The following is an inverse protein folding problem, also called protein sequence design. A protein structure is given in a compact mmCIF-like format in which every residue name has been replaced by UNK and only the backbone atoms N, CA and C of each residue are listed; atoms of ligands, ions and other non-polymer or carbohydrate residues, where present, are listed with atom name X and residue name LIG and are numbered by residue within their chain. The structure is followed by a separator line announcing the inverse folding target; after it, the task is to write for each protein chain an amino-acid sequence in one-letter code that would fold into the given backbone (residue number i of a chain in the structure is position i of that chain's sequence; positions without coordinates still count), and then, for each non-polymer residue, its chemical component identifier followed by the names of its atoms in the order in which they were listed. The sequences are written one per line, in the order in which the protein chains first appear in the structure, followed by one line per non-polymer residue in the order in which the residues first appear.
data_IF_840092827241
#
_entry.id   IF_840092827241
#
_cell.length_a   1.000
_cell.length_b   1.000
_cell.length_c   1.000
_cell.angle_alpha   90.00
_cell.angle_beta   90.00
_cell.angle_gamma   90.00
#
_symmetry.space_group_name_H-M   'P 1'
#
loop_
_entity.id
_entity.type
_entity.pdbx_description
1 polymer ?
#
# COMPACT_ATOMS: atom_id res chain seq x y z
N UNK A 1 -13.13 15.52 2.47
CA UNK A 1 -13.13 14.48 2.69
C UNK A 1 -12.91 13.38 4.20
N UNK A 2 -13.76 12.99 4.42
CA UNK A 2 -13.73 12.65 6.08
C UNK A 2 -12.89 10.99 5.64
N UNK A 3 -11.96 11.31 6.56
CA UNK A 3 -10.49 9.57 6.53
C UNK A 3 -11.85 9.40 7.57
N UNK A 4 -11.73 7.90 6.92
CA UNK A 4 -12.27 6.63 7.83
C UNK A 4 -11.22 5.64 8.56
N UNK A 5 -11.05 6.13 9.82
CA UNK A 5 -9.54 4.65 10.00
C UNK A 5 -10.03 3.79 10.43
N UNK A 6 -10.00 2.57 10.22
CA UNK A 6 -9.97 1.12 9.90
C UNK A 6 -9.16 0.61 10.86
N UNK A 7 -10.03 0.80 12.25
CA UNK A 7 -9.28 -0.26 13.56
C UNK A 7 -8.86 -1.32 12.85
N UNK A 8 -7.03 -1.98 13.33
CA UNK A 8 -6.94 -3.80 13.68
C UNK A 8 -8.39 -4.43 14.17
N UNK A 9 -8.63 -5.59 13.65
CA UNK A 9 -9.93 -6.38 14.07
C UNK A 9 -8.94 -6.59 15.56
N UNK A 10 -9.92 -6.37 16.45
CA UNK A 10 -9.41 -6.42 18.12
C UNK A 10 -9.79 -8.20 18.36
N UNK A 11 -9.06 -8.68 19.59
CA UNK A 11 -9.18 -10.47 19.37
C UNK A 11 -9.36 -11.50 18.15
N UNK A 12 -8.41 -10.89 17.28
CA UNK A 12 -8.40 -11.70 16.19
C UNK A 12 -7.73 -12.98 16.57
N UNK A 13 -8.06 -14.35 16.86
CA UNK A 13 -7.50 -15.57 17.33
C UNK A 13 -5.89 -15.54 15.88
N UNK A 14 -5.17 -15.47 16.18
CA UNK A 14 -3.69 -15.95 15.97
C UNK A 14 -3.93 -17.06 14.87
N UNK A 15 -3.85 -17.39 13.83
CA UNK A 15 -4.06 -18.15 12.88
C UNK A 15 -3.42 -19.40 12.36
N UNK A 16 -2.61 -20.61 12.71
CA UNK A 16 -1.58 -21.63 12.72
C UNK A 16 -2.30 -22.12 11.57
N UNK A 17 -0.78 -22.16 10.81
CA UNK A 17 -0.95 -23.06 9.21
C UNK A 17 -0.31 -24.17 9.29
N UNK A 18 0.43 -24.78 10.19
CA UNK A 18 1.04 -25.88 10.53
C UNK A 18 -0.26 -27.10 10.44
N UNK A 19 -1.48 -26.86 10.77
CA UNK A 19 -2.27 -28.09 10.45
C UNK A 19 -2.72 -28.34 8.65
N UNK A 20 -2.51 -27.16 8.42
CA UNK A 20 -3.36 -26.98 6.96
C UNK A 20 -1.60 -27.26 5.89
N UNK A 21 -0.43 -27.44 6.58
CA UNK A 21 0.47 -27.39 5.13
C UNK A 21 0.79 -26.41 4.13
N UNK A 22 0.51 -25.59 4.61
CA UNK A 22 0.73 -24.17 3.81
C UNK A 22 1.89 -23.45 4.30
N UNK A 23 2.66 -22.92 3.24
CA UNK A 23 4.11 -22.47 4.14
C UNK A 23 3.85 -20.86 3.27
N UNK A 24 4.37 -19.84 4.20
CA UNK A 24 4.39 -18.53 4.16
C UNK A 24 4.95 -18.46 2.36
N UNK A 25 5.74 -18.93 2.38
CA UNK A 25 6.42 -19.03 0.45
C UNK A 25 5.15 -19.10 -0.28
N UNK A 26 4.06 -20.09 -0.03
CA UNK A 26 3.00 -20.41 -0.84
C UNK A 26 1.79 -19.16 -1.11
N UNK A 27 1.74 -18.36 0.32
CA UNK A 27 1.17 -17.63 0.71
C UNK A 27 1.22 -16.44 -0.76
N UNK A 28 2.79 -16.24 -0.22
CA UNK A 28 3.48 -14.69 -1.39
C UNK A 28 3.07 -15.35 -1.78
N UNK A 29 3.35 -16.57 -2.71
CA UNK A 29 3.40 -16.35 -4.33
C UNK A 29 1.45 -16.30 -4.72
N UNK A 30 1.01 -16.76 -3.74
CA UNK A 30 -0.27 -16.88 -4.31
C UNK A 30 -1.21 -15.56 -4.52
N UNK A 31 -0.76 -14.75 -3.20
CA UNK A 31 -0.77 -12.81 -2.94
C UNK A 31 -0.43 -11.89 -4.75
N UNK A 32 0.60 -12.50 -4.78
CA UNK A 32 1.65 -12.22 -6.05
C UNK A 32 1.14 -12.46 -7.21
N UNK A 33 0.00 -13.57 -7.48
CA UNK A 33 0.05 -14.31 -8.77
C UNK A 33 -0.74 -13.39 -10.11
N UNK A 34 -1.66 -13.10 -9.25
CA UNK A 34 -2.76 -12.00 -10.49
C UNK A 34 -2.67 -10.83 -9.80
N UNK A 35 -1.79 -10.12 -9.43
CA UNK A 35 -1.86 -8.49 -8.99
C UNK A 35 -0.08 -8.06 -8.46
N UNK A 36 0.01 -7.23 -9.03
CA UNK A 36 1.21 -6.24 -8.38
C UNK A 36 1.10 -6.28 -6.75
N UNK A 37 1.69 -7.03 -6.34
CA UNK A 37 1.77 -7.37 -4.94
C UNK A 37 3.45 -7.08 -4.41
N UNK A 38 3.81 -6.14 -3.81
CA UNK A 38 5.08 -5.85 -3.72
C UNK A 38 5.24 -5.25 -2.01
N UNK A 39 6.75 -5.46 -1.77
CA UNK A 39 7.48 -5.41 -0.49
C UNK A 39 8.03 -4.42 -0.41
N UNK A 40 8.07 -3.67 0.80
CA UNK A 40 8.96 -2.72 1.37
C UNK A 40 9.39 -2.09 2.10
N UNK A 41 10.90 -1.62 2.47
CA UNK A 41 11.12 -1.43 4.19
C UNK A 41 11.58 0.00 3.82
N UNK A 42 11.50 0.74 5.09
CA UNK A 42 12.18 2.10 5.99
C UNK A 42 12.96 1.86 6.83
N UNK A 43 14.22 2.34 6.21
CA UNK A 43 15.16 2.65 7.36
C UNK A 43 15.25 3.72 7.78
N UNK A 44 14.55 4.32 9.09
CA UNK A 44 14.00 5.89 9.91
C UNK A 44 15.81 6.32 10.08
N UNK A 45 16.55 5.59 10.47
CA UNK A 45 18.04 6.47 10.71
C UNK A 45 18.41 6.97 9.25
N UNK A 46 18.83 6.04 8.16
CA UNK A 46 19.15 6.47 7.00
C UNK A 46 18.16 7.29 6.14
N UNK A 47 17.10 7.03 6.36
CA UNK A 47 16.03 7.77 5.45
C UNK A 47 15.48 7.34 4.20
N UNK A 48 16.17 5.33 4.15
CA UNK A 48 16.05 5.15 3.13
C UNK A 48 14.85 4.08 2.93
N UNK A 49 14.26 4.18 1.80
CA UNK A 49 12.99 3.78 1.29
C UNK A 49 13.60 2.55 0.34
N UNK A 50 13.90 1.13 0.39
CA UNK A 50 13.97 -0.35 -0.07
C UNK A 50 12.82 -0.66 -0.64
N UNK A 51 12.27 -1.00 -1.75
CA UNK A 51 11.40 -1.70 -2.15
C UNK A 51 11.43 -2.96 -3.31
N UNK A 52 10.53 -3.94 -3.37
CA UNK A 52 10.75 -5.04 -4.63
C UNK A 52 10.11 -4.43 -6.05
N UNK A 53 10.35 -5.18 -6.77
CA UNK A 53 10.02 -5.70 -8.09
C UNK A 53 8.37 -4.81 -8.49
N UNK A 54 7.32 -5.66 -8.11
CA UNK A 54 6.19 -5.27 -7.98
C UNK A 54 6.11 -4.03 -7.28
N UNK A 55 6.92 -3.20 -6.33
CA UNK A 55 6.39 -1.56 -5.72
C UNK A 55 7.20 -1.08 -6.55
N UNK A 56 8.10 -1.36 -7.40
CA UNK A 56 8.46 -0.28 -8.77
C UNK A 56 7.49 -0.35 -10.06
N UNK A 57 7.26 -1.51 -10.15
CA UNK A 57 6.40 -1.49 -11.68
C UNK A 57 5.07 -0.80 -11.28
N UNK A 58 4.32 -1.14 -9.43
CA UNK A 58 3.02 0.00 -8.79
C UNK A 58 3.04 1.05 -9.23
N UNK A 59 4.69 2.00 -8.81
CA UNK A 59 4.63 3.51 -9.42
C UNK A 59 4.92 3.93 -10.64
N UNK A 60 5.25 2.90 -11.39
CA UNK A 60 5.65 2.87 -12.89
C UNK A 60 7.43 3.57 -12.43
N UNK A 61 8.58 3.03 -11.77
CA UNK A 61 9.40 3.37 -11.98
C UNK A 61 10.56 2.23 -12.36
N UNK A 62 11.40 2.76 -12.64
CA UNK A 62 13.02 1.68 -13.41
C UNK A 62 13.56 1.35 -11.83
N UNK A 63 13.75 0.09 -11.99
CA UNK A 63 13.69 -0.80 -11.11
C UNK A 63 15.53 -0.92 -10.46
N UNK A 64 15.68 -0.47 -9.27
CA UNK A 64 16.96 -0.63 -8.61
C UNK A 64 17.19 -1.46 -7.58
N UNK A 65 18.27 -2.04 -6.81
CA UNK A 65 18.58 -2.62 -5.76
C UNK A 65 19.02 -1.54 -4.55
N UNK A 66 19.09 -0.49 -5.08
CA UNK A 66 19.20 0.61 -3.62
C UNK A 66 17.68 0.89 -3.31
N UNK A 67 18.36 1.96 -2.36
CA UNK A 67 17.19 2.71 -2.33
C UNK A 67 16.38 3.28 -3.55
N UNK A 68 14.98 3.44 -3.18
CA UNK A 68 14.19 4.34 -3.91
C UNK A 68 14.49 5.90 -3.80
N UNK A 69 14.37 6.98 -4.98
CA UNK A 69 13.92 8.01 -5.27
C UNK A 69 12.36 8.25 -4.67
N UNK A 70 12.76 8.33 -3.37
CA UNK A 70 11.62 9.18 -2.73
C UNK A 70 10.99 10.36 -3.20
N UNK A 71 11.51 11.00 -4.17
CA UNK A 71 10.53 12.23 -4.42
C UNK A 71 10.13 11.77 -6.17
N UNK A 72 10.76 11.10 -6.94
CA UNK A 72 9.86 10.67 -7.72
C UNK A 72 8.94 9.72 -7.26
N UNK A 73 8.91 8.62 -6.34
CA UNK A 73 8.28 8.08 -6.10
C UNK A 73 6.59 8.87 -5.68
N UNK A 74 7.06 9.87 -4.57
CA UNK A 74 5.95 10.66 -4.15
C UNK A 74 4.96 11.47 -5.04
N UNK A 75 5.92 11.67 -6.79
CA UNK A 75 5.46 12.39 -7.67
C UNK A 75 4.90 11.35 -8.61
N UNK A 76 4.13 10.22 -8.29
CA UNK A 76 3.80 9.33 -8.75
C UNK A 76 2.58 8.51 -8.08
N UNK A 77 2.08 9.61 -6.64
CA UNK A 77 0.90 9.70 -6.20
C UNK A 77 -0.02 11.10 -5.96
N UNK A 78 -1.38 10.56 -6.37
CA UNK A 78 -1.94 12.21 -6.63
C UNK A 78 -1.83 13.10 -5.34
N UNK A 79 -1.80 14.07 -5.57
CA UNK A 79 -1.60 15.44 -4.92
C UNK A 79 -2.21 15.41 -3.71
N UNK A 80 -3.41 15.83 -3.81
CA UNK A 80 -4.30 14.94 -2.67
C UNK A 80 -3.90 14.13 -1.56
N UNK A 81 -3.34 12.72 -1.47
CA UNK A 81 -2.84 11.81 -0.81
C UNK A 81 -1.39 11.84 -0.40
N UNK A 82 -0.68 12.95 -0.61
CA UNK A 82 0.36 13.14 -0.22
C UNK A 82 0.49 13.31 1.62
N UNK A 83 -0.60 14.06 1.82
CA UNK A 83 -0.42 14.69 3.00
C UNK A 83 -0.70 13.57 3.50
N UNK A 84 -1.66 12.78 3.71
CA UNK A 84 -2.43 11.98 3.85
C UNK A 84 -1.12 10.43 4.60
N UNK A 85 -0.58 10.52 3.40
CA UNK A 85 1.27 9.57 3.58
C UNK A 85 1.98 9.78 5.01
N UNK A 86 2.54 11.59 4.05
CA UNK A 86 3.16 12.01 5.70
C UNK A 86 2.91 11.87 6.53
N UNK A 87 1.33 12.11 7.17
CA UNK A 87 1.39 12.15 8.29
C UNK A 87 1.15 10.35 8.76
N UNK A 88 0.46 9.39 8.46
CA UNK A 88 0.55 8.65 7.93
C UNK A 88 1.91 7.66 8.64
N UNK A 89 2.89 7.80 8.36
CA UNK A 89 4.20 7.76 8.10
C UNK A 89 4.93 8.43 9.95
N UNK A 90 4.42 9.46 9.63
CA UNK A 90 4.87 10.37 11.26
C UNK A 90 4.07 9.95 12.08
N UNK A 91 2.54 9.71 12.36
CA UNK A 91 2.33 8.78 13.40
C UNK A 91 2.43 7.53 13.41
N UNK A 92 2.99 6.67 12.65
CA UNK A 92 3.40 5.15 13.00
C UNK A 92 4.62 5.12 13.59
N UNK A 93 5.50 6.32 12.86
CA UNK A 93 7.21 6.44 13.73
C UNK A 93 7.64 7.01 15.18
N UNK A 94 6.39 7.93 15.18
CA UNK A 94 6.20 8.47 16.69
C UNK A 94 5.54 7.64 17.87
N UNK A 95 4.58 6.91 17.65
CA UNK A 95 3.86 5.62 18.07
C UNK A 95 4.46 4.39 18.01
N UNK A 96 4.74 3.83 17.14
CA UNK A 96 5.72 2.54 17.06
C UNK A 96 4.34 1.80 16.33
N UNK A 97 3.42 2.10 16.21
CA UNK A 97 2.37 1.73 15.49
C UNK A 97 1.95 0.66 14.27
N UNK A 98 1.02 -0.01 14.15
CA UNK A 98 0.76 -0.19 12.50
C UNK A 98 0.01 0.86 11.89
N UNK A 99 0.09 0.70 10.54
CA UNK A 99 -0.92 1.62 9.75
C UNK A 99 -1.71 0.36 8.58
N UNK A 100 -2.52 1.22 8.00
CA UNK A 100 -3.29 0.67 6.34
C UNK A 100 -3.77 1.62 5.77
N UNK A 101 -3.23 2.01 4.78
CA UNK A 101 -4.11 3.30 3.73
C UNK A 101 -4.68 3.09 2.86
N UNK A 102 -5.68 3.54 1.84
CA UNK A 102 -5.75 3.76 0.66
C UNK A 102 -5.66 4.61 -0.35
N UNK A 103 -4.65 5.12 -1.26
CA UNK A 103 -4.14 5.91 -2.10
C UNK A 103 -4.32 5.60 -3.86
N UNK A 104 -3.97 7.05 -4.23
CA UNK A 104 -4.56 7.10 -5.63
C UNK A 104 -2.99 7.11 -6.32
N UNK A 105 -1.97 5.90 -6.97
CA UNK A 105 -1.31 6.19 -7.78
C UNK A 105 -1.62 6.38 -9.58
N UNK A 106 -0.69 7.38 -10.53
CA UNK A 106 -0.28 7.41 -11.46
C UNK A 106 -0.74 6.26 -12.31
N UNK A 107 -1.54 6.38 -12.99
CA UNK A 107 -1.87 4.64 -14.06
C UNK A 107 -1.07 4.95 -15.49
N UNK A 108 -0.62 4.18 -16.10
CA UNK A 108 -0.18 4.60 -17.80
C UNK A 108 -0.92 5.12 -18.95
N UNK A 109 -2.60 5.02 -18.59
CA UNK A 109 -3.54 5.59 -19.47
C UNK A 109 -3.71 6.95 -19.12
N UNK A 110 -2.68 7.67 -18.25
CA UNK A 110 -3.51 9.25 -17.31
C UNK A 110 -4.53 9.18 -16.44
N UNK A 111 -5.05 7.99 -16.00
CA UNK A 111 -5.96 8.45 -15.09
C UNK A 111 -4.73 7.94 -13.83
N UNK A 112 -5.76 7.67 -12.60
CA UNK A 112 -5.12 6.98 -11.20
C UNK A 112 -5.69 5.15 -10.96
N UNK A 113 -5.12 4.39 -10.30
CA UNK A 113 -4.95 3.36 -9.78
C UNK A 113 -5.35 3.06 -8.56
N UNK A 114 -6.06 2.63 -7.56
CA UNK A 114 -6.31 2.58 -6.21
C UNK A 114 -5.00 1.46 -6.03
N UNK A 115 -4.28 1.64 -4.64
CA UNK A 115 -3.02 0.98 -4.13
C UNK A 115 -2.99 1.02 -2.51
N UNK A 116 -3.17 -0.01 -1.99
CA UNK A 116 -3.00 0.07 -0.45
C UNK A 116 -2.06 -0.35 -0.58
N UNK A 117 -1.63 0.62 0.94
CA UNK A 117 -0.42 -0.31 1.49
C UNK A 117 -0.90 -0.56 2.76
N UNK A 118 0.02 -1.39 3.73
CA UNK A 118 -0.26 -2.02 4.58
C UNK A 118 1.41 -1.67 5.93
N UNK A 119 1.61 -1.50 6.47
CA UNK A 119 2.72 -1.36 7.27
C UNK A 119 2.68 -1.56 8.41
N UNK A 120 3.97 -1.91 9.62
CA UNK A 120 3.90 -2.20 10.81
C UNK A 120 5.61 -1.74 11.27
N UNK A 121 5.41 -0.75 12.75
CA UNK A 121 6.69 -0.96 12.73
C UNK A 121 7.55 -1.84 13.26
N UNK A 122 8.62 -2.60 13.38
CA UNK A 122 9.57 -3.20 13.53
C UNK A 122 10.77 -2.15 14.40
N UNK A 123 10.98 -2.96 16.21
CA UNK A 123 11.68 -2.91 16.94
C UNK A 123 12.91 -3.23 16.35
N UNK A 124 14.13 -2.28 16.29
CA UNK A 124 15.50 -2.99 16.05
C UNK A 124 16.46 -2.62 17.05
N UNK A 125 17.54 -3.14 17.23
CA UNK A 125 18.64 -2.52 18.35
C UNK A 125 19.13 -1.33 17.81
N UNK A 126 19.48 -1.24 16.48
CA UNK A 126 20.07 -0.34 15.93
C UNK A 126 19.34 0.60 15.52
N UNK A 127 18.13 1.04 16.04
CA UNK A 127 17.02 2.33 15.07
C UNK A 127 15.89 1.70 14.81
N UNK A 128 14.57 1.64 14.94
CA UNK A 128 13.42 1.39 14.54
C UNK A 128 13.12 1.58 12.85
N UNK A 129 12.64 0.74 12.31
CA UNK A 129 11.74 0.56 11.34
C UNK A 129 10.54 0.54 10.78
N UNK A 130 9.89 0.59 9.35
CA UNK A 130 9.03 0.26 8.92
C UNK A 130 8.97 -1.03 8.36
N UNK A 131 8.18 -2.14 8.24
CA UNK A 131 8.40 -2.62 6.59
C UNK A 131 6.77 -3.23 6.74
N UNK A 132 6.38 -3.50 5.14
CA UNK A 132 4.93 -3.49 4.82
C UNK A 132 5.10 -3.93 3.29
N UNK A 133 3.41 -3.62 2.72
CA UNK A 133 3.28 -4.35 1.65
C UNK A 133 2.47 -3.47 0.68
N UNK A 134 2.29 -3.35 -0.82
CA UNK A 134 2.02 -2.45 -1.47
C UNK A 134 0.95 -3.31 -2.26
N UNK A 135 -0.13 -2.76 -2.39
CA UNK A 135 -0.98 -3.66 -4.03
C UNK A 135 -2.02 -3.30 -4.54
N UNK A 136 -2.03 -3.60 -5.75
CA UNK A 136 -3.36 -2.75 -6.24
C UNK A 136 -4.64 -3.64 -6.10
N UNK A 137 -5.21 -2.10 -5.62
CA UNK A 137 -6.68 -2.46 -4.88
C UNK A 137 -7.55 -2.10 -5.73
N UNK A 138 -8.65 -2.83 -6.14
CA UNK A 138 -9.82 -2.48 -6.95
C UNK A 138 -11.17 -2.84 -6.41
N UNK A 139 -11.29 -1.81 -6.07
CA UNK A 139 -13.19 -0.93 -5.34
C UNK A 139 -14.12 -1.64 -5.96
N UNK A 140 -15.01 -2.74 -5.61
CA UNK A 140 -15.61 -3.24 -6.25
C UNK A 140 -16.97 -2.17 -6.36
N UNK A 141 -16.83 -1.70 -7.66
CA UNK A 141 -17.76 -0.90 -7.58
C UNK A 141 -19.23 -1.32 -8.56
N UNK A 142 -20.30 -0.98 -7.73
CA UNK A 142 -21.65 -1.59 -8.30
C UNK A 142 -22.41 -0.03 -8.43
N UNK A 143 -21.74 -0.52 -10.07
CA UNK A 143 -22.97 0.79 -10.94
C UNK A 143 -24.25 0.47 -11.44
N UNK A 144 -25.14 1.46 -11.56
CA UNK A 144 -26.43 1.13 -12.02
C UNK A 144 -26.33 2.83 -12.78
N UNK A 145 -26.45 2.68 -13.83
CA UNK A 145 -26.88 3.73 -14.54
C UNK A 145 -28.66 3.81 -15.03
N UNK A 146 -28.92 5.32 -14.65
CA UNK A 146 -30.38 5.05 -15.24
C UNK A 146 -30.14 6.42 -16.56
N UNK A 147 -30.93 6.33 -18.29
CA UNK A 147 -30.78 7.34 -18.91
C UNK A 147 -32.39 8.00 -18.98
N UNK A 148 -32.19 8.69 -18.56
CA UNK A 148 -33.72 10.10 -18.69
C UNK A 148 -33.79 10.04 -20.24
N UNK A 149 -34.92 9.34 -20.77
CA UNK A 149 -35.13 9.68 -21.77
C UNK A 149 -36.43 10.97 -22.14
N UNK A 150 -35.21 12.17 -21.60
CA UNK A 150 -36.30 13.63 -22.33
C UNK A 150 -35.66 13.83 -24.03
N UNK A 151 -36.49 13.29 -24.62
CA UNK A 151 -36.30 14.11 -25.81
C UNK A 151 -36.69 15.79 -25.53
N UNK A 152 -36.19 16.34 -26.58
CA UNK A 152 -36.76 18.06 -26.57
C UNK A 152 -37.81 17.86 -27.42
N UNK A 153 -39.17 18.30 -26.57
CA UNK A 153 -39.97 18.83 -27.42
C UNK A 153 -40.00 19.60 -28.26
#
# INVERSE_FOLDING_TARGET
MSLRFEQPVSDKTEQSRAHIGITDAEIVQMLAAYRLFGFWRIDIEAGHFFASEDVHAIFDLPYSDGPVNLAELMSRIHEDDRSLIAQTFEEASLHGVGFHFVYRVCNRLGGHKLVRSVGRFRDGQSGGGIVGVTYEFVERLRVVGFEDDTRPR
#
